data_IF_618713690787
#
_entry.id   IF_618713690787
#
_cell.length_a   1.000
_cell.length_b   1.000
_cell.length_c   1.000
_cell.angle_alpha   90.00
_cell.angle_beta   90.00
_cell.angle_gamma   90.00
#
_symmetry.space_group_name_H-M   'P 1'
#
loop_
_entity.id
_entity.type
_entity.pdbx_description
1 polymer ?
#
# COMPACT_ATOMS: atom_id res chain seq x y z
N UNK A 1 -1.53 17.17 61.44
CA UNK A 1 -1.81 17.74 59.95
C UNK A 1 -1.11 17.49 59.10
N UNK A 2 0.24 16.38 59.44
CA UNK A 2 1.17 15.65 58.54
C UNK A 2 0.90 14.92 58.02
N UNK A 3 0.20 13.78 58.59
CA UNK A 3 0.03 12.33 57.74
C UNK A 3 -1.51 12.69 57.01
N UNK A 4 -2.37 13.41 56.90
CA UNK A 4 -3.42 13.78 56.07
C UNK A 4 -2.89 14.61 54.85
N UNK A 5 -1.92 15.00 54.90
CA UNK A 5 -1.29 15.61 53.96
C UNK A 5 -0.74 14.75 52.70
N UNK A 6 -0.02 13.88 53.76
CA UNK A 6 0.81 12.57 52.88
C UNK A 6 -0.08 11.90 52.25
N UNK A 7 -1.41 11.00 52.42
CA UNK A 7 -2.44 10.71 52.32
C UNK A 7 -3.06 10.97 51.27
N UNK A 8 -3.58 12.53 51.50
CA UNK A 8 -3.93 13.11 49.79
C UNK A 8 -2.89 13.24 48.75
N UNK A 9 -1.94 13.15 49.16
CA UNK A 9 -0.70 13.20 47.69
C UNK A 9 -0.46 11.90 47.07
N UNK A 10 -0.69 10.79 47.74
CA UNK A 10 -0.48 9.54 47.38
C UNK A 10 -1.85 9.28 46.67
N UNK A 11 -2.99 9.93 47.14
CA UNK A 11 -4.02 9.56 46.02
C UNK A 11 -4.32 10.41 45.38
N UNK A 12 -3.90 11.49 45.12
CA UNK A 12 -3.76 12.49 43.72
C UNK A 12 -2.24 12.23 43.17
N UNK A 13 -1.37 11.19 43.27
CA UNK A 13 -0.85 11.27 42.26
C UNK A 13 -1.07 9.22 41.63
N UNK A 14 -1.95 8.31 42.29
CA UNK A 14 -2.52 7.39 42.02
C UNK A 14 -3.14 7.75 40.98
N UNK A 15 -4.13 8.48 41.29
CA UNK A 15 -5.07 9.39 40.08
C UNK A 15 -4.64 9.85 39.10
N UNK A 16 -3.49 10.60 39.04
CA UNK A 16 -2.59 11.08 37.80
C UNK A 16 -2.02 10.21 36.79
N UNK A 17 -1.67 9.34 38.05
CA UNK A 17 -0.88 8.08 37.26
C UNK A 17 -1.70 7.02 36.34
N UNK A 18 -3.06 7.02 37.05
CA UNK A 18 -4.30 6.26 36.30
C UNK A 18 -4.92 6.98 35.11
N UNK A 19 -4.70 8.49 34.98
CA UNK A 19 -5.30 9.22 33.61
C UNK A 19 -3.93 9.19 32.92
N UNK A 20 -2.74 9.61 33.37
CA UNK A 20 -1.51 9.15 32.34
C UNK A 20 -1.74 7.90 31.47
N UNK A 21 -1.39 6.26 31.95
CA UNK A 21 -1.61 5.69 31.53
C UNK A 21 -2.79 5.21 30.72
N UNK A 22 -4.19 5.94 30.61
CA UNK A 22 -5.26 5.49 29.99
C UNK A 22 -5.08 6.52 28.78
N UNK A 23 -4.30 7.50 28.60
CA UNK A 23 -4.09 8.65 27.44
C UNK A 23 -3.33 7.86 26.93
N UNK A 24 -2.24 7.27 27.11
CA UNK A 24 -1.23 6.00 26.77
C UNK A 24 -1.80 5.34 25.84
N UNK A 25 -2.28 4.33 26.60
CA UNK A 25 -3.06 3.16 25.77
C UNK A 25 -4.42 4.00 25.16
N UNK A 26 -4.67 4.59 25.16
CA UNK A 26 -5.91 5.34 24.23
C UNK A 26 -5.28 5.57 22.80
N UNK A 27 -4.13 7.10 22.81
CA UNK A 27 -3.10 6.74 21.87
C UNK A 27 -2.66 5.50 20.93
N UNK A 28 -1.82 4.30 22.11
CA UNK A 28 -1.87 3.29 21.25
C UNK A 28 -3.17 2.03 20.28
N UNK A 29 -4.25 2.49 21.14
CA UNK A 29 -5.16 2.21 20.28
C UNK A 29 -5.54 2.69 19.32
N UNK A 30 -5.54 3.85 19.30
CA UNK A 30 -5.97 4.36 18.02
C UNK A 30 -5.10 4.60 17.00
N UNK A 31 -3.72 4.42 17.27
CA UNK A 31 -2.24 4.41 16.23
C UNK A 31 -2.78 2.85 15.87
N UNK A 32 -3.28 2.19 15.93
CA UNK A 32 -2.79 0.72 15.97
C UNK A 32 -4.12 1.03 14.97
N UNK A 33 -5.24 1.31 14.94
CA UNK A 33 -6.63 1.31 14.23
C UNK A 33 -6.20 2.04 12.99
N UNK A 34 -5.30 3.00 13.15
CA UNK A 34 -4.95 3.59 11.40
C UNK A 34 -3.47 2.92 11.10
N UNK A 35 -3.10 2.13 11.90
CA UNK A 35 -1.89 1.25 11.03
C UNK A 35 -2.48 -0.06 10.33
N UNK A 36 -4.02 -0.37 11.02
CA UNK A 36 -4.54 -1.19 10.54
C UNK A 36 -5.45 -1.22 9.55
N UNK A 37 -5.43 -0.12 8.92
CA UNK A 37 -6.26 0.52 7.73
C UNK A 37 -5.69 -0.24 6.58
N UNK A 38 -5.73 -0.94 5.98
CA UNK A 38 -5.38 -1.49 4.58
C UNK A 38 -5.61 -0.69 3.81
N UNK A 39 -4.75 -0.72 2.82
CA UNK A 39 -5.20 0.05 1.33
C UNK A 39 -6.55 -0.49 1.15
N UNK A 40 -7.18 0.69 0.34
CA UNK A 40 -8.65 -0.43 0.25
C UNK A 40 -8.43 -1.67 -0.98
N UNK A 41 -8.36 -2.57 -1.09
CA UNK A 41 -8.47 -3.61 -2.08
C UNK A 41 -9.59 -2.78 -3.71
N UNK A 42 -9.22 -2.95 -4.44
CA UNK A 42 -10.57 -2.26 -5.61
C UNK A 42 -10.73 -3.05 -6.81
N UNK A 43 -11.84 -3.08 -7.40
CA UNK A 43 -11.94 -3.72 -8.56
C UNK A 43 -12.65 -2.94 -9.30
N UNK A 44 -12.51 -2.91 -10.34
CA UNK A 44 -13.77 -1.92 -11.22
C UNK A 44 -13.67 -2.52 -12.98
N UNK A 45 -14.64 -1.35 -13.44
CA UNK A 45 -15.18 -2.12 -14.72
C UNK A 45 -16.43 -3.03 -14.73
N UNK A 46 -16.59 -3.63 -16.03
CA UNK A 46 -16.25 -3.55 -17.47
C UNK A 46 -16.36 -2.00 -17.46
N UNK A 47 -15.41 -1.05 -18.06
CA UNK A 47 -16.16 0.38 -18.83
C UNK A 47 -16.97 0.29 -20.14
N UNK A 48 -16.91 0.82 -21.12
CA UNK A 48 -18.00 1.31 -22.47
C UNK A 48 -17.21 0.21 -23.51
N UNK A 49 -15.97 -0.32 -23.29
CA UNK A 49 -15.09 -1.21 -24.05
C UNK A 49 -14.81 -2.56 -23.70
N UNK A 50 -15.42 -2.95 -22.32
CA UNK A 50 -15.25 -3.79 -21.77
C UNK A 50 -13.65 -4.20 -20.59
N UNK A 51 -12.95 -3.02 -20.78
CA UNK A 51 -12.00 -3.36 -19.78
C UNK A 51 -12.39 -3.06 -18.53
N UNK A 52 -11.62 -4.25 -17.75
CA UNK A 52 -12.27 -4.43 -16.32
C UNK A 52 -10.27 -4.18 -15.03
N UNK A 53 -10.42 -4.05 -13.78
CA UNK A 53 -8.75 -4.44 -13.66
C UNK A 53 -9.57 -5.12 -12.21
N UNK A 54 -8.48 -5.16 -11.81
CA UNK A 54 -8.38 -5.85 -9.81
C UNK A 54 -6.88 -6.28 -9.25
N UNK A 55 -7.29 -5.34 -8.27
CA UNK A 55 -5.91 -4.98 -7.36
C UNK A 55 -5.78 -6.29 -7.20
N UNK A 56 -4.24 -6.30 -6.81
CA UNK A 56 -3.01 -7.55 -6.15
C UNK A 56 -3.46 -7.77 -4.75
N UNK A 57 -3.88 -6.77 -4.31
CA UNK A 57 -4.33 -7.00 -2.33
C UNK A 57 -5.26 -7.61 -2.64
N UNK A 58 -6.58 -8.05 -3.97
CA UNK A 58 -8.00 -8.44 -3.80
C UNK A 58 -7.54 -10.22 -3.43
N UNK A 59 -8.80 -10.76 -2.70
CA UNK A 59 -8.44 -11.76 -2.27
C UNK A 59 -8.20 -13.03 -3.63
N UNK A 60 -8.80 -12.81 -4.61
CA UNK A 60 -8.64 -13.32 -6.17
C UNK A 60 -7.87 -12.40 -6.97
N UNK A 61 -7.03 -11.27 -6.59
CA UNK A 61 -5.83 -10.69 -7.05
C UNK A 61 -4.60 -11.46 -7.66
N UNK A 62 -4.43 -11.05 -9.18
CA UNK A 62 -3.23 -11.21 -9.37
C UNK A 62 -2.24 -12.05 -8.81
N UNK A 63 -1.30 -13.40 -8.44
CA UNK A 63 0.01 -13.51 -7.58
C UNK A 63 0.97 -12.93 -8.47
N UNK A 64 1.67 -11.59 -7.53
CA UNK A 64 2.88 -11.70 -8.39
C UNK A 64 3.96 -12.83 -8.13
N UNK A 65 4.49 -12.84 -9.39
CA UNK A 65 5.77 -13.85 -9.68
C UNK A 65 6.70 -13.09 -10.47
N UNK A 66 8.26 -13.45 -9.96
CA UNK A 66 9.03 -13.06 -10.37
C UNK A 66 9.51 -13.74 -11.42
N UNK A 67 9.56 -13.57 -12.90
CA UNK A 67 9.94 -14.26 -13.85
C UNK A 67 11.48 -13.85 -14.39
N UNK A 68 12.99 -14.70 -14.48
CA UNK A 68 14.06 -14.46 -14.87
C UNK A 68 13.82 -14.37 -15.93
N UNK A 69 14.50 -13.45 -17.16
CA UNK A 69 14.58 -13.48 -18.32
C UNK A 69 15.61 -12.82 -19.05
N UNK A 70 16.63 -13.11 -17.91
CA UNK A 70 18.35 -13.13 -18.45
C UNK A 70 18.60 -14.09 -19.40
N UNK A 71 17.93 -15.23 -19.83
CA UNK A 71 18.57 -16.67 -20.23
C UNK A 71 17.45 -16.27 -21.71
N UNK A 72 16.13 -15.84 -21.38
CA UNK A 72 15.32 -16.24 -22.90
C UNK A 72 15.29 -15.04 -23.47
N UNK A 73 15.34 -13.61 -22.91
CA UNK A 73 14.64 -12.33 -23.35
C UNK A 73 15.80 -11.91 -24.70
N UNK A 74 15.43 -10.98 -24.81
CA UNK A 74 16.22 -10.14 -25.76
C UNK A 74 17.02 -8.86 -25.16
N UNK A 75 17.91 -8.61 -25.49
CA UNK A 75 18.36 -7.48 -24.76
C UNK A 75 18.48 -6.49 -25.31
N UNK A 76 17.62 -5.07 -24.78
CA UNK A 76 17.11 -3.55 -25.08
C UNK A 76 18.86 -2.56 -25.35
N UNK A 77 19.42 -2.31 -26.10
CA UNK A 77 20.57 -1.66 -26.39
C UNK A 77 20.47 -0.26 -26.48
N UNK A 78 19.37 -0.26 -27.30
CA UNK A 78 19.11 1.24 -28.16
C UNK A 78 17.82 2.04 -26.93
N UNK A 79 18.34 2.47 -26.06
CA UNK A 79 18.07 3.42 -25.01
C UNK A 79 18.05 5.42 -25.49
N UNK A 80 17.38 5.84 -25.42
CA UNK A 80 17.33 7.22 -25.81
C UNK A 80 18.26 7.79 -24.25
N UNK A 81 18.40 7.65 -23.21
CA UNK A 81 19.04 8.08 -22.05
C UNK A 81 19.21 7.03 -20.76
N UNK A 82 19.90 7.22 -20.04
CA UNK A 82 20.09 6.03 -18.81
C UNK A 82 19.57 6.00 -17.62
N UNK A 83 18.69 7.14 -17.84
CA UNK A 83 18.08 7.62 -16.54
C UNK A 83 16.12 7.52 -16.73
N UNK A 84 16.37 8.48 -17.84
CA UNK A 84 14.72 8.63 -18.40
C UNK A 84 14.76 7.83 -19.64
N UNK A 85 15.28 7.01 -20.59
CA UNK A 85 14.89 6.89 -21.65
C UNK A 85 14.19 5.97 -21.83
N UNK A 86 13.53 5.94 -23.12
CA UNK A 86 12.76 4.84 -23.81
C UNK A 86 13.76 4.41 -24.63
N UNK A 87 13.15 2.86 -25.30
CA UNK A 87 13.45 2.70 -26.34
C UNK A 87 11.96 1.50 -27.34
N UNK A 88 12.39 2.10 -29.06
CA UNK A 88 10.95 1.55 -29.74
C UNK A 88 10.74 2.29 -30.49
N UNK A 89 9.57 1.77 -31.08
CA UNK A 89 8.58 1.05 -31.13
C UNK A 89 9.20 -0.36 -31.00
N UNK A 90 9.19 -1.58 -30.40
CA UNK A 90 9.32 -2.58 -30.37
C UNK A 90 8.03 -3.76 -30.47
N UNK A 91 8.27 -4.58 -31.66
CA UNK A 91 7.11 -5.16 -32.09
C UNK A 91 6.92 -6.43 -31.10
N UNK A 92 5.57 -7.02 -30.59
CA UNK A 92 4.99 -7.96 -29.43
C UNK A 92 5.04 -9.00 -29.85
N UNK A 93 4.69 -9.26 -31.55
CA UNK A 93 4.50 -10.65 -32.23
C UNK A 93 3.13 -10.64 -32.22
N UNK A 94 1.98 -10.08 -31.79
CA UNK A 94 0.67 -10.03 -32.26
C UNK A 94 0.36 -8.56 -31.93
N UNK A 95 -0.79 -8.15 -32.56
CA UNK A 95 -1.69 -7.05 -32.66
C UNK A 95 -2.57 -6.71 -31.04
N UNK A 96 -2.00 -5.58 -30.26
CA UNK A 96 -2.52 -5.08 -29.20
C UNK A 96 -3.67 -4.22 -29.47
N UNK A 97 -5.13 -4.18 -28.99
CA UNK A 97 -6.07 -3.46 -29.32
C UNK A 97 -6.40 -3.03 -27.40
N UNK A 98 -6.72 -1.29 -27.99
CA UNK A 98 -6.51 -0.31 -26.94
C UNK A 98 -7.46 0.29 -27.42
N UNK A 99 -8.60 0.03 -26.55
CA UNK A 99 -10.14 1.26 -26.90
C UNK A 99 -10.75 1.50 -28.65
N UNK A 100 -10.80 -0.03 -28.88
CA UNK A 100 -11.15 0.14 -30.25
C UNK A 100 -9.56 0.17 -31.72
N UNK A 101 -8.60 0.71 -30.87
CA UNK A 101 -7.74 1.54 -31.91
C UNK A 101 -6.31 -0.03 -31.62
N UNK A 102 -6.10 -0.68 -33.10
CA UNK A 102 -5.08 -1.66 -33.05
C UNK A 102 -3.62 -0.97 -33.21
N UNK A 103 -2.77 -1.67 -32.14
CA UNK A 103 -1.27 -1.35 -32.07
C UNK A 103 -0.36 -2.50 -32.42
N UNK A 104 0.80 -2.34 -32.98
CA UNK A 104 1.79 -3.30 -33.91
C UNK A 104 3.08 -2.93 -34.13
#
# INVERSE_FOLDING_TARGET
>A
MFHQQSVRALYTRRLLIGFILAAEVLGILITAVYLTKANPATTGGPDAFGYTFIDSNEPNGPIYTWEEISPTGTIITSWTSLYDGFSGPISIGFPFYYYDNAYS
#
